data_IF_570023018198
#
_entry.id   IF_570023018198
#
_cell.length_a   1.000
_cell.length_b   1.000
_cell.length_c   1.000
_cell.angle_alpha   90.00
_cell.angle_beta   90.00
_cell.angle_gamma   90.00
#
_symmetry.space_group_name_H-M   'P 1'
#
loop_
_entity.id
_entity.type
_entity.pdbx_description
1 polymer ?
#
# COMPACT_ATOMS: atom_id res chain seq x y z
N UNK A 1 1.53 16.67 -15.93
CA UNK A 1 0.49 16.09 -15.55
C UNK A 1 0.35 14.45 -15.35
N UNK A 2 -0.26 13.69 -14.26
CA UNK A 2 -0.36 12.13 -14.46
C UNK A 2 -1.30 12.04 -15.39
N UNK A 3 -0.96 10.74 -15.82
CA UNK A 3 -1.76 9.90 -17.18
C UNK A 3 -2.56 8.90 -16.23
N UNK A 4 -3.70 8.65 -17.29
CA UNK A 4 -5.09 7.89 -16.38
C UNK A 4 -4.42 6.56 -15.73
N UNK A 5 -3.48 5.93 -15.97
CA UNK A 5 -2.81 4.87 -15.39
C UNK A 5 -1.77 4.97 -14.47
N UNK A 6 -1.39 6.32 -14.17
CA UNK A 6 -0.39 6.64 -13.20
C UNK A 6 -1.07 7.02 -11.93
N UNK A 7 -0.68 6.74 -10.90
CA UNK A 7 -1.13 7.35 -9.61
C UNK A 7 0.53 7.73 -8.60
N UNK A 8 -0.06 8.74 -7.91
CA UNK A 8 0.86 9.41 -6.88
C UNK A 8 0.51 8.87 -5.36
N UNK A 9 1.53 8.39 -4.78
CA UNK A 9 0.66 7.33 -3.46
C UNK A 9 1.92 8.25 -2.44
N UNK A 10 1.13 8.37 -1.34
CA UNK A 10 2.45 8.88 0.19
C UNK A 10 2.31 7.57 0.54
N UNK A 11 3.46 7.23 1.40
CA UNK A 11 3.48 6.07 2.60
C UNK A 11 4.33 6.82 3.33
N UNK A 12 3.63 6.56 4.66
CA UNK A 12 4.22 6.82 6.07
C UNK A 12 5.46 5.50 6.17
N UNK A 13 6.66 6.07 6.61
CA UNK A 13 7.81 5.34 6.99
C UNK A 13 8.50 5.64 7.58
N UNK A 14 8.67 5.30 9.37
CA UNK A 14 9.59 5.37 9.89
C UNK A 14 9.92 7.20 10.35
N UNK A 15 8.47 7.86 10.35
CA UNK A 15 8.34 9.14 10.39
C UNK A 15 8.52 9.78 9.04
N UNK A 16 9.13 9.10 7.98
CA UNK A 16 9.29 9.98 7.08
C UNK A 16 8.11 9.50 5.51
N UNK A 17 7.77 11.00 5.02
CA UNK A 17 6.52 10.49 3.71
C UNK A 17 7.08 10.47 3.03
N UNK A 18 7.46 8.95 2.07
CA UNK A 18 7.36 8.61 0.81
C UNK A 18 6.58 9.15 -0.41
N UNK A 19 7.08 9.85 -0.97
CA UNK A 19 6.22 10.16 -2.57
C UNK A 19 6.18 9.06 -3.55
N UNK A 20 5.42 8.35 -4.43
CA UNK A 20 5.48 7.39 -5.01
C UNK A 20 4.82 7.01 -6.22
N UNK A 21 5.57 7.27 -7.18
CA UNK A 21 5.07 6.62 -9.04
C UNK A 21 4.99 5.57 -9.04
N UNK A 22 3.52 5.43 -9.46
CA UNK A 22 2.96 3.91 -9.39
C UNK A 22 2.55 4.02 -11.03
N UNK A 23 2.89 3.29 -11.94
CA UNK A 23 2.07 2.64 -12.82
C UNK A 23 1.60 1.02 -13.01
N UNK A 24 1.27 0.20 -13.81
CA UNK A 24 1.23 -0.56 -14.05
C UNK A 24 2.15 -1.50 -14.07
N UNK A 25 3.13 -0.74 -14.79
CA UNK A 25 4.57 -1.70 -14.64
C UNK A 25 5.46 -2.00 -13.18
N UNK A 26 5.59 -0.37 -12.92
CA UNK A 26 6.61 0.19 -11.80
C UNK A 26 6.16 0.78 -10.80
N UNK A 27 6.79 0.87 -10.07
CA UNK A 27 7.04 1.86 -8.98
C UNK A 27 7.77 2.64 -8.49
N UNK A 28 8.25 3.88 -8.32
CA UNK A 28 9.34 4.43 -8.11
C UNK A 28 9.08 5.55 -7.21
N UNK A 29 10.20 5.86 -6.16
CA UNK A 29 10.66 6.50 -5.65
C UNK A 29 10.62 8.17 -6.10
N UNK A 30 9.70 8.99 -6.00
CA UNK A 30 9.77 10.56 -6.64
C UNK A 30 10.37 11.57 -5.29
N UNK A 31 10.68 11.23 -4.03
CA UNK A 31 10.67 12.03 -3.11
C UNK A 31 10.89 11.30 -1.63
N UNK A 32 11.18 11.68 -0.79
CA UNK A 32 11.23 11.97 0.64
C UNK A 32 11.26 12.89 1.29
N UNK A 33 10.17 13.15 2.04
CA UNK A 33 9.89 14.15 3.20
C UNK A 33 9.29 13.97 4.45
N UNK A 34 9.78 14.83 5.42
CA UNK A 34 9.40 14.72 6.62
C UNK A 34 8.21 14.54 6.74
N UNK A 35 7.46 13.81 7.97
CA UNK A 35 5.98 13.66 8.52
C UNK A 35 5.89 15.43 8.60
N UNK A 36 4.70 16.02 8.41
CA UNK A 36 4.42 17.23 8.55
C UNK A 36 3.82 17.13 9.84
N UNK A 37 3.87 17.92 11.11
CA UNK A 37 3.48 18.18 12.62
C UNK A 37 2.01 18.29 12.37
N UNK A 38 0.83 17.18 12.68
CA UNK A 38 -0.37 17.32 12.76
C UNK A 38 -0.79 16.68 11.65
N UNK A 39 -0.30 16.20 10.56
CA UNK A 39 -1.20 14.99 9.93
C UNK A 39 -1.46 14.25 10.83
N UNK A 40 -2.43 14.01 11.45
CA UNK A 40 -3.53 12.85 11.50
C UNK A 40 -4.24 12.20 10.50
N UNK A 41 -3.74 10.85 10.92
CA UNK A 41 -3.94 9.94 9.72
C UNK A 41 -5.40 9.66 9.64
N UNK A 42 -5.65 10.25 8.57
CA UNK A 42 -7.68 10.18 8.87
C UNK A 42 -7.96 8.38 8.65
N UNK A 43 -8.90 8.45 9.63
CA UNK A 43 -9.40 6.83 9.67
C UNK A 43 -9.10 6.05 7.93
N UNK A 44 -8.86 5.23 7.44
CA UNK A 44 -8.81 4.64 6.47
C UNK A 44 -10.00 4.32 6.39
N UNK A 45 -10.91 4.93 5.14
CA UNK A 45 -12.35 4.78 4.61
C UNK A 45 -12.47 3.51 4.79
N UNK A 46 -13.44 2.86 4.62
CA UNK A 46 -13.55 1.08 4.62
C UNK A 46 -13.12 0.68 3.32
N UNK A 47 -12.07 -0.50 3.50
CA UNK A 47 -11.20 -0.99 2.90
C UNK A 47 -12.29 -0.88 1.20
N UNK A 48 -11.60 -0.12 0.21
CA UNK A 48 -12.17 -0.25 -1.42
C UNK A 48 -12.27 -1.87 -1.80
N UNK A 49 -13.39 -2.22 -2.21
CA UNK A 49 -13.26 -3.67 -2.98
C UNK A 49 -12.12 -4.55 -3.51
N UNK A 50 -11.42 -3.84 -3.91
CA UNK A 50 -10.18 -4.61 -4.05
C UNK A 50 -9.06 -4.66 -3.06
N UNK A 51 -9.24 -3.88 -1.92
CA UNK A 51 -8.02 -4.41 -0.77
C UNK A 51 -8.91 -5.26 0.15
N UNK A 52 -10.36 -5.31 -0.33
CA UNK A 52 -10.91 -6.30 0.57
C UNK A 52 -10.90 -7.77 -0.31
N UNK A 53 -10.69 -8.00 -1.33
CA UNK A 53 -10.33 -9.08 -2.17
C UNK A 53 -9.05 -9.40 -1.78
N UNK A 54 -7.93 -8.51 -2.31
CA UNK A 54 -6.31 -8.39 -1.56
C UNK A 54 -6.52 -9.46 -0.61
N UNK A 55 -7.10 -8.76 0.62
CA UNK A 55 -6.76 -9.36 1.82
C UNK A 55 -7.29 -10.36 1.79
N UNK A 56 -7.97 -11.49 1.44
CA UNK A 56 -8.99 -12.70 1.42
C UNK A 56 -7.41 -13.65 0.69
N UNK A 57 -7.73 -12.72 -0.48
CA UNK A 57 -6.58 -13.87 -1.21
C UNK A 57 -5.51 -13.90 -0.74
N UNK A 58 -4.86 -13.35 -0.03
CA UNK A 58 -3.49 -13.11 1.20
C UNK A 58 -3.59 -14.17 1.75
N UNK A 59 -4.80 -13.55 3.03
CA UNK A 59 -5.15 -14.53 3.97
C UNK A 59 -5.33 -16.55 3.31
N UNK A 60 -6.02 -16.68 2.50
CA UNK A 60 -5.67 -17.95 1.94
C UNK A 60 -5.26 -18.42 1.17
N UNK A 61 -3.97 -17.94 1.09
CA UNK A 61 -2.32 -18.20 0.77
C UNK A 61 -1.53 -18.65 2.02
N UNK A 62 -1.69 -18.05 3.14
CA UNK A 62 -1.22 -18.56 4.42
C UNK A 62 -1.63 -19.44 5.09
N UNK A 63 -3.03 -19.67 4.90
CA UNK A 63 -3.37 -21.08 5.51
C UNK A 63 -3.09 -22.39 4.66
N UNK A 64 -2.56 -21.86 2.96
CA UNK A 64 -2.47 -22.91 2.50
C UNK A 64 -1.03 -23.31 2.69
N UNK A 65 -0.08 -22.58 3.17
CA UNK A 65 1.24 -22.43 3.51
C UNK A 65 1.44 -23.11 5.10
N UNK A 66 0.63 -22.63 5.92
CA UNK A 66 1.10 -23.51 7.04
C UNK A 66 0.53 -24.94 7.53
N UNK A 67 -0.78 -25.28 6.60
CA UNK A 67 -0.64 -26.83 6.39
C UNK A 67 -0.25 -27.58 5.49
N UNK A 68 1.19 -27.24 4.87
CA UNK A 68 2.07 -27.44 4.14
C UNK A 68 3.05 -27.98 5.42
N UNK A 69 3.09 -27.37 6.32
CA UNK A 69 4.39 -27.21 7.26
C UNK A 69 4.12 -28.11 8.37
N UNK A 70 3.27 -28.60 8.96
CA UNK A 70 2.57 -29.42 10.01
C UNK A 70 2.73 -30.69 9.06
N UNK A 71 3.07 -31.04 8.17
CA UNK A 71 3.05 -32.47 7.77
C UNK A 71 4.84 -32.56 7.08
#
# INVERSE_FOLDING_TARGET
>A
MVGQKERVVIVELEGEWLVLGVTPQQVNLLSKMPRPEGAESEPAEPAEPFARWLKAALDKSREAQRRRQDK
#
